data_IF_474535637457
#
_entry.id   IF_474535637457
#
_cell.length_a   1.000
_cell.length_b   1.000
_cell.length_c   1.000
_cell.angle_alpha   90.00
_cell.angle_beta   90.00
_cell.angle_gamma   90.00
#
_symmetry.space_group_name_H-M   'P 1'
#
loop_
_entity.id
_entity.type
_entity.pdbx_description
1 polymer ?
#
# COMPACT_ATOMS: atom_id res chain seq x y z
N UNK A 1 -70.31 27.78 -34.92
CA UNK A 1 -70.08 27.23 -33.81
C UNK A 1 -69.66 26.11 -33.17
N UNK A 2 -68.61 26.63 -32.61
CA UNK A 2 -68.36 27.50 -31.53
C UNK A 2 -66.89 26.73 -30.50
N UNK A 3 -66.11 27.54 -30.43
CA UNK A 3 -65.19 27.86 -28.83
C UNK A 3 -64.37 26.57 -28.73
N UNK A 4 -63.25 27.03 -29.00
CA UNK A 4 -62.09 27.47 -28.44
C UNK A 4 -61.61 26.36 -27.17
N UNK A 5 -60.44 25.70 -26.98
CA UNK A 5 -60.02 25.39 -25.68
C UNK A 5 -58.42 25.28 -26.18
N UNK A 6 -57.70 26.62 -26.12
CA UNK A 6 -56.25 27.27 -26.06
C UNK A 6 -56.84 27.31 -24.03
N UNK A 7 -55.24 26.16 -23.63
CA UNK A 7 -54.59 26.50 -22.69
C UNK A 7 -53.76 25.09 -22.16
N UNK A 8 -52.54 26.07 -21.28
CA UNK A 8 -52.11 25.12 -20.56
C UNK A 8 -51.00 23.86 -21.03
N UNK A 9 -49.82 24.46 -21.82
CA UNK A 9 -49.04 23.98 -21.58
C UNK A 9 -47.31 24.78 -21.50
N UNK A 10 -47.61 25.17 -20.07
CA UNK A 10 -46.50 26.27 -19.05
C UNK A 10 -46.73 25.16 -18.10
N UNK A 11 -45.47 24.66 -17.73
CA UNK A 11 -44.98 24.42 -16.32
C UNK A 11 -44.31 22.87 -15.98
N UNK A 12 -43.33 22.76 -16.48
CA UNK A 12 -42.74 21.25 -16.17
C UNK A 12 -41.74 21.10 -16.93
N UNK A 13 -40.46 22.13 -16.82
CA UNK A 13 -38.99 22.11 -16.67
C UNK A 13 -38.04 22.98 -16.40
N UNK A 14 -38.34 22.64 -14.48
CA UNK A 14 -37.87 23.36 -13.43
C UNK A 14 -37.66 22.72 -12.26
N UNK A 15 -36.99 21.22 -12.74
CA UNK A 15 -36.96 20.29 -11.32
C UNK A 15 -35.55 19.22 -11.77
N UNK A 16 -35.24 19.26 -12.74
CA UNK A 16 -34.41 18.53 -13.16
C UNK A 16 -32.45 18.92 -13.15
N UNK A 17 -32.24 20.12 -12.26
CA UNK A 17 -31.08 20.60 -12.26
C UNK A 17 -30.89 20.80 -10.85
N UNK A 18 -30.91 19.79 -10.04
CA UNK A 18 -30.72 19.75 -8.70
C UNK A 18 -30.32 18.76 -8.02
N UNK A 19 -29.77 17.92 -8.38
CA UNK A 19 -29.46 16.58 -8.24
C UNK A 19 -27.87 16.05 -9.15
N UNK A 20 -27.15 17.12 -9.43
CA UNK A 20 -25.23 16.66 -9.68
C UNK A 20 -25.22 17.74 -8.64
N UNK A 21 -24.94 17.26 -7.17
CA UNK A 21 -24.54 17.09 -6.09
C UNK A 21 -23.42 15.96 -6.65
N UNK A 22 -22.29 17.08 -7.18
CA UNK A 22 -21.09 15.91 -7.65
C UNK A 22 -20.38 15.64 -6.16
N UNK A 23 -20.29 14.45 -5.63
CA UNK A 23 -19.48 14.03 -4.46
C UNK A 23 -18.34 14.59 -4.67
N UNK A 24 -17.24 15.85 -4.01
CA UNK A 24 -15.91 16.16 -4.43
C UNK A 24 -15.90 14.95 -2.97
N UNK A 25 -14.94 14.36 -4.53
CA UNK A 25 -13.91 13.02 -3.44
C UNK A 25 -13.13 13.70 -2.61
N UNK A 26 -13.31 13.21 -0.94
CA UNK A 26 -12.67 14.67 0.08
C UNK A 26 -10.82 14.09 -0.40
N UNK A 27 -10.25 15.07 0.29
CA UNK A 27 -9.03 15.09 -0.32
C UNK A 27 -8.26 13.98 0.35
N UNK A 28 -7.32 13.34 0.24
CA UNK A 28 -6.33 12.48 1.01
C UNK A 28 -5.99 13.26 1.69
N UNK A 29 -5.72 12.65 3.10
CA UNK A 29 -4.89 12.96 4.54
C UNK A 29 -3.44 12.75 3.93
N UNK A 30 -2.60 13.45 3.88
CA UNK A 30 -0.88 12.96 3.80
C UNK A 30 -0.25 13.27 5.46
N UNK A 31 0.49 11.93 5.16
CA UNK A 31 1.56 11.79 6.24
C UNK A 31 2.55 11.41 5.87
N UNK A 32 3.76 12.04 6.05
CA UNK A 32 5.24 11.65 5.76
C UNK A 32 6.11 11.23 7.32
N UNK A 33 6.86 10.09 6.81
CA UNK A 33 7.92 9.36 8.13
C UNK A 33 9.09 9.50 7.88
N UNK A 34 9.99 10.08 8.18
CA UNK A 34 11.58 10.08 7.34
C UNK A 34 12.07 9.24 8.54
N UNK A 35 12.44 8.18 8.40
CA UNK A 35 13.55 7.19 8.64
C UNK A 35 15.00 7.18 8.85
N UNK A 36 15.28 7.13 9.91
CA UNK A 36 16.56 6.94 10.01
C UNK A 36 16.98 6.07 11.88
N UNK A 37 17.15 5.06 11.83
CA UNK A 37 16.90 4.23 13.05
C UNK A 37 18.07 3.14 12.72
N UNK A 38 18.44 2.55 13.69
CA UNK A 38 19.60 1.34 13.76
C UNK A 38 18.56 0.21 15.07
N UNK A 39 18.63 -0.73 15.07
CA UNK A 39 18.14 -1.87 15.82
C UNK A 39 18.45 -3.30 15.73
N UNK A 40 18.97 -3.95 16.17
CA UNK A 40 19.06 -5.37 16.25
C UNK A 40 18.10 -5.75 15.18
N UNK A 41 18.26 -6.68 14.30
CA UNK A 41 18.20 -7.15 13.06
C UNK A 41 17.70 -8.95 13.66
N UNK A 42 16.76 -9.38 14.22
CA UNK A 42 16.55 -10.99 14.85
C UNK A 42 16.27 -11.57 13.31
N UNK A 43 15.84 -11.38 12.49
CA UNK A 43 15.51 -11.88 11.73
C UNK A 43 16.65 -12.48 10.99
N UNK A 44 17.73 -11.22 10.52
CA UNK A 44 19.17 -11.77 10.12
C UNK A 44 19.81 -12.66 10.74
N UNK A 45 20.49 -11.91 12.33
CA UNK A 45 20.67 -12.52 13.36
C UNK A 45 20.61 -14.12 13.13
N UNK A 46 19.24 -14.48 13.35
CA UNK A 46 18.62 -15.76 13.17
C UNK A 46 18.75 -16.53 12.39
N UNK A 47 18.61 -16.24 10.93
CA UNK A 47 18.89 -16.63 9.79
C UNK A 47 20.59 -16.99 9.48
N UNK A 48 21.73 -16.19 10.04
CA UNK A 48 22.75 -16.03 9.71
C UNK A 48 23.41 -16.64 10.62
N UNK A 49 22.97 -16.78 12.04
CA UNK A 49 23.91 -17.41 12.81
C UNK A 49 24.72 -16.38 13.68
N UNK A 50 24.97 -14.93 13.38
CA UNK A 50 25.67 -14.20 14.14
C UNK A 50 24.80 -12.68 14.07
N UNK A 51 25.48 -12.05 15.76
CA UNK A 51 24.75 -11.07 15.70
C UNK A 51 24.49 -9.69 14.84
N UNK A 52 23.46 -9.71 14.34
CA UNK A 52 23.48 -8.48 13.08
C UNK A 52 22.52 -7.04 13.74
N UNK A 53 23.08 -5.81 12.93
CA UNK A 53 22.15 -5.02 13.36
C UNK A 53 21.80 -4.58 12.05
N UNK A 54 20.42 -3.87 11.59
CA UNK A 54 20.04 -2.81 10.22
C UNK A 54 19.86 -1.69 10.93
N UNK A 55 20.09 -0.48 10.41
CA UNK A 55 20.66 0.78 9.98
C UNK A 55 18.81 0.94 8.78
N UNK A 56 18.34 1.83 8.90
CA UNK A 56 16.90 1.74 8.04
C UNK A 56 17.25 3.34 8.08
N UNK A 57 17.06 3.81 6.57
CA UNK A 57 16.98 4.90 6.06
C UNK A 57 16.29 5.25 5.37
N UNK A 58 15.37 6.11 5.04
CA UNK A 58 14.23 6.89 3.88
C UNK A 58 12.91 7.35 4.21
N UNK A 59 12.13 7.32 3.53
CA UNK A 59 10.63 7.44 3.98
C UNK A 59 9.62 6.96 4.02
N UNK A 60 8.68 6.84 4.42
CA UNK A 60 7.17 6.62 4.16
C UNK A 60 6.27 7.19 4.22
N UNK A 61 5.60 7.84 3.23
CA UNK A 61 4.23 8.46 2.87
C UNK A 61 3.11 7.46 2.75
N UNK A 62 2.30 8.09 3.71
CA UNK A 62 0.67 7.66 3.82
C UNK A 62 -0.31 8.20 3.21
N UNK A 63 -0.86 8.00 2.71
CA UNK A 63 -2.42 8.79 2.12
C UNK A 63 -3.46 8.17 2.97
N UNK A 64 -4.40 8.98 3.07
CA UNK A 64 -5.88 7.97 3.96
C UNK A 64 -6.64 8.43 3.12
N UNK A 65 -7.73 8.21 2.45
CA UNK A 65 -8.60 8.46 1.91
C UNK A 65 -9.81 8.15 2.52
N UNK A 66 -11.00 9.28 2.53
CA UNK A 66 -11.85 9.27 4.02
C UNK A 66 -13.39 9.06 2.77
N UNK A 67 -13.43 8.65 1.56
CA UNK A 67 -14.40 8.89 0.84
C UNK A 67 -15.45 7.41 0.91
N UNK A 68 -14.52 6.16 2.30
CA UNK A 68 -15.87 5.45 2.86
C UNK A 68 -16.42 4.29 1.48
N UNK A 69 -16.18 4.73 0.23
CA UNK A 69 -16.34 4.17 -1.01
C UNK A 69 -15.50 2.63 -1.53
N UNK A 70 -16.06 2.01 -2.11
CA UNK A 70 -14.60 0.56 -2.88
C UNK A 70 -13.66 1.53 -3.22
N UNK A 71 -12.27 1.19 -3.03
CA UNK A 71 -11.35 1.33 -3.60
C UNK A 71 -10.05 1.19 -2.47
N UNK A 72 -8.75 2.17 -2.82
CA UNK A 72 -7.86 2.29 -1.61
C UNK A 72 -8.47 2.43 -0.81
N UNK A 73 -8.23 2.46 1.10
CA UNK A 73 -8.73 3.29 1.86
C UNK A 73 -6.88 3.88 2.69
N UNK A 74 -6.22 3.34 2.35
CA UNK A 74 -4.74 3.46 2.92
C UNK A 74 -3.84 3.26 1.78
N UNK A 75 -2.86 3.86 1.24
CA UNK A 75 -2.30 3.76 0.61
C UNK A 75 -0.71 4.22 1.17
N UNK A 76 0.50 3.70 1.56
CA UNK A 76 1.88 3.37 1.73
C UNK A 76 2.84 3.56 0.95
N UNK A 77 3.21 4.37 0.55
CA UNK A 77 4.94 4.11 -0.06
C UNK A 77 5.79 4.10 0.39
N UNK A 78 6.39 3.24 0.41
CA UNK A 78 7.68 2.60 0.94
C UNK A 78 8.66 3.02 -0.01
N UNK A 79 9.92 4.02 0.54
CA UNK A 79 11.41 3.53 -0.07
C UNK A 79 12.45 4.10 1.36
N UNK A 80 12.57 2.62 1.48
CA UNK A 80 13.77 2.43 3.21
C UNK A 80 15.06 1.87 1.94
N UNK A 81 15.93 2.45 1.95
CA UNK A 81 17.62 1.75 2.21
C UNK A 81 17.76 1.16 3.79
N UNK A 82 18.47 -0.40 3.48
CA UNK A 82 18.70 -0.64 4.74
C UNK A 82 20.33 -1.02 4.51
N UNK A 83 20.72 -0.81 5.43
CA UNK A 83 22.45 -1.65 6.24
C UNK A 83 22.52 -2.47 7.09
N UNK A 84 22.42 -3.65 6.45
CA UNK A 84 23.05 -4.72 7.81
C UNK A 84 24.33 -4.83 7.96
N UNK A 85 25.03 -4.37 9.75
CA UNK A 85 26.13 -5.26 9.62
C UNK A 85 26.35 -6.06 10.63
N UNK A 86 27.32 -6.90 10.80
CA UNK A 86 27.57 -8.25 11.46
C UNK A 86 29.26 -7.97 11.58
N UNK A 87 29.74 -7.88 12.76
CA UNK A 87 31.01 -7.33 12.94
C UNK A 87 31.64 -6.17 11.81
N UNK A 88 32.92 -6.29 11.25
CA UNK A 88 33.38 -5.67 9.98
C UNK A 88 32.66 -5.67 8.85
N UNK A 89 31.12 -7.06 8.48
CA UNK A 89 31.23 -7.15 7.56
C UNK A 89 30.12 -6.46 7.36
N UNK A 90 29.18 -5.54 6.23
CA UNK A 90 28.44 -4.90 5.70
C UNK A 90 27.51 -5.51 4.43
N UNK A 91 26.29 -5.31 4.28
CA UNK A 91 25.05 -5.57 3.16
C UNK A 91 24.74 -4.31 3.11
N UNK A 92 24.00 -4.03 1.86
CA UNK A 92 23.06 -2.96 1.76
C UNK A 92 21.98 -3.56 0.82
N UNK A 93 20.63 -3.36 1.08
CA UNK A 93 19.41 -3.94 0.55
C UNK A 93 18.59 -2.39 0.36
N UNK A 94 17.55 -2.50 -0.29
CA UNK A 94 16.28 -1.79 -0.15
C UNK A 94 14.69 -2.25 -0.29
N UNK A 95 13.98 -1.48 0.53
CA UNK A 95 12.56 -1.95 0.89
C UNK A 95 12.24 -0.67 0.22
N UNK A 96 11.26 -1.22 -1.32
CA UNK A 96 10.69 -0.27 -2.30
C UNK A 96 9.70 -0.51 -2.23
N UNK A 97 8.27 0.21 -2.30
CA UNK A 97 7.11 -0.50 -2.66
C UNK A 97 5.87 -0.03 -2.18
N UNK A 98 5.01 0.06 -2.35
CA UNK A 98 3.44 0.82 -1.76
C UNK A 98 2.97 -1.07 -1.03
N UNK A 99 2.26 -0.21 -0.02
CA UNK A 99 0.85 -1.12 0.69
C UNK A 99 -0.22 -0.52 0.34
N UNK A 100 -1.31 -1.51 0.04
CA UNK A 100 -2.32 -0.54 -0.73
C UNK A 100 -3.42 -1.69 0.65
N UNK A 101 -4.03 -0.43 1.34
CA UNK A 101 -5.45 -1.56 2.10
C UNK A 101 -6.63 -0.37 1.40
N UNK A 102 -7.51 -1.66 0.45
CA UNK A 102 -8.54 -1.18 -0.03
C UNK A 102 -9.66 -2.35 0.47
N UNK A 103 -10.88 -1.99 -0.55
CA UNK A 103 -11.96 -2.31 -0.45
C UNK A 103 -12.75 -2.56 -1.46
N UNK A 104 -12.82 -3.76 -1.89
CA UNK A 104 -13.40 -4.60 -2.93
C UNK A 104 -14.80 -4.13 -3.20
N UNK A 105 -15.11 -4.57 -4.70
CA UNK A 105 -16.68 -4.18 -5.20
C UNK A 105 -17.63 -5.25 -3.99
N UNK A 106 -16.90 -6.46 -3.38
CA UNK A 106 -17.92 -7.21 -3.32
C UNK A 106 -18.08 -6.97 -0.98
N UNK A 107 -17.62 -5.96 -1.05
CA UNK A 107 -16.98 -6.06 0.43
C UNK A 107 -15.71 -5.91 0.99
N UNK A 108 -15.00 -7.08 0.47
CA UNK A 108 -14.03 -7.63 0.79
C UNK A 108 -12.86 -6.77 0.98
N UNK A 109 -12.30 -6.40 2.21
CA UNK A 109 -11.28 -5.72 2.96
C UNK A 109 -9.86 -6.58 2.39
N UNK A 110 -8.97 -6.07 1.95
CA UNK A 110 -7.53 -6.36 1.09
C UNK A 110 -6.93 -5.86 1.09
N UNK A 111 -5.66 -6.85 1.47
CA UNK A 111 -4.34 -5.42 1.31
C UNK A 111 -3.53 -6.12 0.52
N UNK A 112 -2.57 -5.08 -0.14
CA UNK A 112 -1.91 -5.44 -1.71
C UNK A 112 -0.35 -5.28 -1.06
N UNK A 113 0.39 -5.98 -1.30
CA UNK A 113 1.99 -5.30 -0.93
C UNK A 113 2.80 -5.54 -2.02
N UNK A 114 3.31 -4.51 -3.26
CA UNK A 114 3.38 -4.10 -4.04
C UNK A 114 5.23 -3.84 -3.72
N UNK A 115 6.11 -4.40 -4.80
CA UNK A 115 6.77 -4.37 -4.54
C UNK A 115 8.39 -4.97 -4.72
N UNK A 116 9.18 -4.30 -3.80
CA UNK A 116 10.64 -5.40 -3.72
C UNK A 116 10.49 -5.93 -1.58
N UNK A 117 9.68 -6.70 -1.68
CA UNK A 117 10.54 -7.38 -0.03
C UNK A 117 11.66 -7.94 0.37
N UNK A 118 12.63 -7.65 0.86
CA UNK A 118 14.05 -8.00 1.09
C UNK A 118 13.83 -9.61 1.79
N UNK A 119 14.72 -10.06 0.74
CA UNK A 119 14.41 -11.91 1.26
C UNK A 119 13.15 -12.11 1.28
N UNK A 120 12.42 -12.35 0.47
CA UNK A 120 10.98 -12.71 0.18
C UNK A 120 10.74 -12.78 -0.76
N UNK A 121 10.19 -11.48 -1.38
CA UNK A 121 9.37 -11.99 -2.93
C UNK A 121 9.50 -10.69 -3.30
N UNK A 122 9.60 -10.20 -4.57
CA UNK A 122 9.45 -8.85 -5.80
C UNK A 122 8.02 -9.21 -6.61
N UNK A 123 7.22 -8.26 -6.62
CA UNK A 123 5.98 -8.18 -7.28
C UNK A 123 4.74 -7.74 -6.38
N UNK A 124 3.77 -8.69 -6.62
CA UNK A 124 2.25 -8.11 -5.54
C UNK A 124 1.77 -9.33 -5.01
N UNK A 125 1.63 -9.04 -4.05
CA UNK A 125 1.05 -10.15 -2.81
C UNK A 125 -0.36 -9.47 -2.63
N UNK A 126 -1.87 -10.23 -2.66
CA UNK A 126 -2.79 -9.64 -1.87
C UNK A 126 -3.00 -10.55 -0.90
N UNK A 127 -3.49 -10.21 0.29
CA UNK A 127 -3.93 -10.81 0.95
C UNK A 127 -5.65 -10.09 1.41
N UNK A 128 -6.31 -11.26 1.92
CA UNK A 128 -7.53 -10.91 2.54
C UNK A 128 -7.62 -10.90 4.30
N UNK A 129 -8.10 -9.43 4.43
CA UNK A 129 -7.52 -9.20 5.79
C UNK A 129 -8.48 -9.65 7.18
N UNK A 130 -9.43 -10.48 6.48
CA UNK A 130 -10.34 -10.99 7.27
C UNK A 130 -10.22 -12.67 7.74
N UNK A 131 -9.36 -13.09 6.92
CA UNK A 131 -8.87 -14.51 6.83
C UNK A 131 -7.63 -14.94 7.14
N UNK A 132 -6.39 -13.32 6.61
CA UNK A 132 -5.11 -13.64 6.34
C UNK A 132 -4.79 -14.22 5.60
N UNK A 133 -5.52 -15.01 4.41
CA UNK A 133 -4.99 -16.06 3.14
C UNK A 133 -4.78 -15.07 2.30
N UNK A 134 -3.50 -15.39 1.24
CA UNK A 134 -3.21 -14.85 0.40
C UNK A 134 -4.27 -15.37 -0.56
N UNK A 135 -4.90 -14.39 -1.07
CA UNK A 135 -5.83 -14.25 -2.52
C UNK A 135 -4.51 -14.38 -3.73
N UNK A 136 -3.56 -13.72 -3.85
CA UNK A 136 -2.57 -13.44 -4.99
C UNK A 136 -1.12 -13.98 -4.40
N UNK A 137 -0.48 -15.21 -4.79
CA UNK A 137 1.30 -14.95 -4.27
C UNK A 137 1.94 -14.52 -5.04
N UNK A 138 3.34 -13.83 -4.67
CA UNK A 138 4.23 -12.66 -5.52
C UNK A 138 4.52 -13.69 -6.91
N UNK A 139 5.36 -12.86 -7.71
CA UNK A 139 5.50 -13.84 -8.62
C UNK A 139 6.80 -14.32 -9.00
N UNK A 140 7.89 -13.73 -7.74
CA UNK A 140 9.09 -14.00 -7.79
C UNK A 140 9.49 -13.90 -6.15
N UNK A 141 9.89 -15.25 -5.56
CA UNK A 141 10.67 -15.37 -4.25
C UNK A 141 12.18 -14.46 -4.50
N UNK A 142 12.23 -14.00 -3.45
CA UNK A 142 13.60 -13.02 -3.23
C UNK A 142 14.15 -14.21 -2.10
N UNK A 143 14.03 -15.33 -1.71
CA UNK A 143 14.20 -15.99 -0.35
C UNK A 143 15.66 -16.24 -0.90
N UNK A 144 15.74 -16.87 -1.75
CA UNK A 144 17.40 -16.92 -2.14
C UNK A 144 18.36 -16.37 -2.00
N UNK A 145 18.14 -15.28 -1.90
CA UNK A 145 18.99 -13.61 -1.34
C UNK A 145 19.60 -13.87 -0.05
N UNK A 146 18.84 -13.80 0.55
CA UNK A 146 19.42 -14.49 2.23
C UNK A 146 20.30 -15.08 2.36
N UNK A 147 20.31 -16.47 1.64
CA UNK A 147 21.52 -17.12 1.24
C UNK A 147 22.82 -16.41 1.20
N UNK A 148 23.39 -15.97 0.15
CA UNK A 148 23.81 -15.03 0.22
C UNK A 148 24.45 -13.71 0.78
N UNK A 149 23.26 -13.22 1.25
CA UNK A 149 23.43 -12.31 2.30
C UNK A 149 24.01 -12.65 3.74
N UNK A 150 23.50 -14.22 4.12
CA UNK A 150 24.45 -14.61 5.38
C UNK A 150 25.91 -15.10 4.98
N UNK A 151 26.41 -15.14 3.28
CA UNK A 151 27.91 -15.69 3.24
C UNK A 151 28.21 -14.25 3.34
N UNK A 152 27.71 -13.35 3.15
CA UNK A 152 28.54 -11.66 3.47
C UNK A 152 29.22 -11.31 4.38
N UNK A 153 27.88 -11.65 5.83
CA UNK A 153 27.53 -10.90 6.48
C UNK A 153 28.57 -11.77 7.62
N UNK A 154 28.93 -13.33 7.39
CA UNK A 154 29.44 -14.06 7.84
C UNK A 154 31.20 -13.98 7.58
N UNK A 155 31.74 -13.69 6.59
CA UNK A 155 32.88 -13.73 6.17
C UNK A 155 33.16 -15.25 5.32
#
# INVERSE_FOLDING_TARGET
MGKRAVAWLVGLAAVAALLASGATAAKPVFERVDIDETAPDDFLSDACGVAVSTRAQGQVITRTFSDGGTGPAVVRTINVGLTATAGDNVIRFRDVGADVERIEPDGTAILMIIGQVPFDFTGVLKIDLETGEAILEPQHSTAENLESACAALTG
#
